data_IF_519242615874
#
_entry.id   IF_519242615874
#
_cell.length_a   1.000
_cell.length_b   1.000
_cell.length_c   1.000
_cell.angle_alpha   90.00
_cell.angle_beta   90.00
_cell.angle_gamma   90.00
#
_symmetry.space_group_name_H-M   'P 1'
#
loop_
_entity.id
_entity.type
_entity.pdbx_description
1 polymer ?
#
# COMPACT_ATOMS: atom_id res chain seq x y z
N UNK A 1 -2.20 -10.72 -15.52
CA UNK A 1 -2.68 -11.65 -14.42
C UNK A 1 -3.24 -11.18 -13.04
N UNK A 2 -4.38 -11.48 -12.68
CA UNK A 2 -4.91 -10.36 -11.72
C UNK A 2 -4.21 -10.98 -10.44
N UNK A 3 -3.57 -9.79 -9.60
CA UNK A 3 -2.60 -10.19 -8.46
C UNK A 3 -3.67 -10.91 -7.22
N UNK A 4 -3.83 -12.45 -7.16
CA UNK A 4 -4.43 -12.75 -6.14
C UNK A 4 -3.87 -12.15 -4.65
N UNK A 5 -4.84 -11.90 -3.91
CA UNK A 5 -4.26 -11.52 -2.49
C UNK A 5 -3.68 -13.04 -1.62
N UNK A 6 -3.18 -12.91 -0.60
CA UNK A 6 -2.33 -14.25 -0.16
C UNK A 6 -2.79 -13.75 1.48
N UNK A 7 -3.75 -13.93 1.92
CA UNK A 7 -3.82 -14.00 3.77
C UNK A 7 -2.90 -14.71 4.16
N UNK A 8 -2.10 -15.84 3.46
CA UNK A 8 -0.94 -16.60 4.67
C UNK A 8 0.49 -15.82 4.25
N UNK A 9 0.84 -15.12 3.05
CA UNK A 9 1.55 -14.21 3.03
C UNK A 9 1.60 -13.35 3.95
N UNK A 10 0.69 -12.34 4.05
CA UNK A 10 -0.08 -11.27 4.96
C UNK A 10 -0.02 -11.50 6.29
N UNK A 11 -0.21 -12.65 6.88
CA UNK A 11 -0.32 -12.80 8.42
C UNK A 11 1.29 -13.02 8.58
N UNK A 12 2.00 -14.29 7.95
CA UNK A 12 3.36 -14.68 8.36
C UNK A 12 4.43 -13.04 7.89
N UNK A 13 4.31 -12.17 6.70
CA UNK A 13 4.85 -10.88 7.11
C UNK A 13 4.47 -10.19 8.31
N UNK A 14 2.98 -10.23 8.36
CA UNK A 14 2.45 -9.15 9.70
C UNK A 14 3.34 -9.60 11.51
N UNK A 15 3.20 -11.29 11.43
CA UNK A 15 3.73 -11.75 12.66
C UNK A 15 5.33 -11.72 12.61
N UNK A 16 5.80 -11.50 11.38
CA UNK A 16 7.53 -11.21 11.20
C UNK A 16 7.86 -9.98 11.63
N UNK A 17 7.35 -9.07 11.19
CA UNK A 17 7.29 -7.82 11.21
C UNK A 17 7.07 -7.40 12.91
N UNK A 18 6.17 -8.12 13.10
CA UNK A 18 6.25 -8.07 14.65
C UNK A 18 7.06 -8.41 15.86
N UNK A 19 7.85 -9.00 15.40
CA UNK A 19 9.15 -10.02 16.13
C UNK A 19 10.48 -9.55 15.75
N UNK A 20 10.83 -8.76 14.50
CA UNK A 20 11.78 -8.17 13.94
C UNK A 20 11.87 -6.44 14.90
N UNK A 21 10.35 -6.11 14.83
CA UNK A 21 10.47 -4.48 15.88
C UNK A 21 10.85 -4.66 17.03
N UNK A 22 11.47 -6.05 17.65
CA UNK A 22 11.53 -6.10 18.93
C UNK A 22 10.32 -5.85 20.37
N UNK A 23 8.80 -5.52 19.57
CA UNK A 23 8.25 -5.52 20.58
C UNK A 23 7.16 -5.73 21.04
N UNK A 24 7.89 -6.58 21.87
CA UNK A 24 6.93 -7.79 22.63
C UNK A 24 6.00 -6.85 23.28
N UNK A 25 4.47 -7.39 23.64
CA UNK A 25 3.55 -6.52 24.10
C UNK A 25 3.27 -5.87 23.47
N UNK A 26 3.66 -4.76 22.26
CA UNK A 26 2.88 -3.43 22.69
C UNK A 26 2.04 -3.74 21.06
N UNK A 27 0.88 -3.18 20.80
CA UNK A 27 -0.25 -2.87 19.86
C UNK A 27 0.74 -2.67 18.28
N UNK A 28 0.16 -3.68 17.77
CA UNK A 28 0.44 -3.68 15.69
C UNK A 28 0.81 -2.21 15.62
N UNK A 29 1.32 -1.73 14.84
CA UNK A 29 1.65 -0.31 13.66
C UNK A 29 1.75 -0.65 12.86
N UNK A 30 1.81 0.50 12.45
CA UNK A 30 2.36 1.09 10.95
C UNK A 30 3.29 0.00 10.25
N UNK A 31 3.90 -0.32 10.96
CA UNK A 31 5.72 -1.50 9.97
C UNK A 31 4.50 -2.68 9.83
N UNK A 32 3.63 -3.37 11.04
CA UNK A 32 3.16 -4.48 10.79
C UNK A 32 2.02 -4.83 10.03
N UNK A 33 1.24 -3.29 9.67
CA UNK A 33 0.05 -3.51 8.43
C UNK A 33 1.00 -2.99 7.09
N UNK A 34 1.91 -2.24 6.33
CA UNK A 34 2.82 -2.50 5.55
C UNK A 34 2.81 -3.69 5.28
N UNK A 35 4.01 -4.61 5.98
CA UNK A 35 4.26 -5.29 5.94
C UNK A 35 3.06 -6.50 5.47
N UNK A 36 2.12 -6.92 5.67
CA UNK A 36 0.99 -7.80 5.94
C UNK A 36 0.24 -7.07 4.32
N UNK A 37 0.24 -5.93 4.05
CA UNK A 37 -0.23 -5.19 2.43
C UNK A 37 1.08 -5.71 1.83
N UNK A 38 2.09 -5.53 1.68
CA UNK A 38 3.21 -5.69 0.56
C UNK A 38 2.68 -7.51 0.36
N UNK A 39 3.11 -8.18 1.50
CA UNK A 39 3.05 -9.24 1.47
C UNK A 39 2.04 -10.06 1.11
N UNK A 40 0.73 -9.90 1.51
CA UNK A 40 -0.34 -10.20 0.26
C UNK A 40 -0.95 -9.75 -0.63
N UNK A 41 -0.17 -8.62 -1.23
CA UNK A 41 -0.36 -8.56 -2.87
C UNK A 41 0.95 -9.15 -3.60
N UNK A 42 2.01 -10.02 -3.03
CA UNK A 42 3.02 -11.02 -3.44
C UNK A 42 3.89 -9.93 -4.15
N UNK A 43 4.08 -8.73 -3.36
CA UNK A 43 5.37 -7.79 -3.79
C UNK A 43 6.92 -8.52 -4.23
N UNK A 44 7.44 -8.36 -5.43
CA UNK A 44 8.48 -8.68 -5.82
C UNK A 44 9.46 -7.74 -5.56
N UNK A 45 9.13 -6.68 -5.99
CA UNK A 45 10.04 -5.56 -6.11
C UNK A 45 9.29 -3.97 -5.04
N UNK A 46 9.74 -4.33 -4.00
CA UNK A 46 9.60 -3.11 -3.00
C UNK A 46 10.66 -1.85 -2.90
N UNK A 47 9.87 -0.91 -3.40
CA UNK A 47 11.01 0.64 -3.01
C UNK A 47 10.30 1.16 -2.68
N UNK A 48 11.48 1.18 -1.31
CA UNK A 48 10.82 3.14 -0.70
C UNK A 48 11.90 4.22 -0.62
N UNK A 49 10.72 5.16 -0.57
CA UNK A 49 11.84 6.21 -0.81
C UNK A 49 11.17 7.06 0.22
N UNK A 50 12.80 7.16 1.47
CA UNK A 50 12.73 7.80 2.70
C UNK A 50 12.94 9.44 2.76
N UNK A 51 12.43 10.32 3.91
CA UNK A 51 12.59 11.53 4.16
C UNK A 51 14.42 11.33 5.16
N UNK A 52 14.42 10.85 6.17
CA UNK A 52 15.69 10.47 7.05
C UNK A 52 16.07 8.90 6.69
N UNK A 53 15.82 8.69 8.05
CA UNK A 53 16.73 7.22 8.19
C UNK A 53 15.24 6.30 8.23
N UNK A 54 16.12 4.85 7.15
CA UNK A 54 14.83 3.73 7.27
C UNK A 54 15.02 2.88 8.30
N UNK A 55 13.76 2.88 9.37
CA UNK A 55 13.92 2.22 10.36
C UNK A 55 12.90 1.16 10.63
N UNK A 56 11.92 0.84 11.14
CA UNK A 56 10.48 -0.26 11.47
C UNK A 56 10.29 -0.45 10.23
N UNK A 57 9.62 0.80 9.10
CA UNK A 57 9.13 0.52 7.84
C UNK A 57 9.90 -0.40 6.60
N UNK A 58 11.34 0.08 6.77
CA UNK A 58 11.80 -0.78 6.10
C UNK A 58 12.16 -2.00 6.37
N UNK A 59 12.02 -2.66 7.63
CA UNK A 59 12.12 -3.80 8.55
C UNK A 59 10.84 -4.68 7.87
N UNK A 60 9.87 -4.06 7.86
CA UNK A 60 8.28 -4.43 6.99
C UNK A 60 8.55 -4.90 5.95
N UNK A 61 9.19 -4.38 4.98
CA UNK A 61 9.09 -4.68 3.25
C UNK A 61 10.50 -5.87 3.71
N UNK A 62 11.44 -5.55 4.75
CA UNK A 62 12.29 -7.06 4.77
C UNK A 62 11.55 -8.46 5.07
N UNK A 63 10.23 -7.93 6.07
CA UNK A 63 9.64 -8.67 5.93
C UNK A 63 8.32 -9.87 5.40
N UNK A 64 8.27 -8.57 4.60
CA UNK A 64 7.39 -8.93 3.15
C UNK A 64 8.09 -9.68 2.13
N UNK A 65 9.29 -9.48 2.08
CA UNK A 65 10.64 -9.66 0.82
C UNK A 65 10.83 -11.17 1.49
N UNK A 66 10.50 -11.85 2.81
CA UNK A 66 10.90 -13.22 3.21
C UNK A 66 9.61 -13.88 2.86
N UNK A 67 8.37 -13.76 3.06
CA UNK A 67 7.30 -13.75 2.30
C UNK A 67 7.38 -14.81 0.82
N UNK A 68 7.30 -13.53 -0.16
CA UNK A 68 7.38 -13.23 -1.13
C UNK A 68 8.69 -13.67 -2.30
N UNK A 69 10.00 -13.75 -1.41
CA UNK A 69 10.83 -13.81 -2.36
C UNK A 69 11.19 -12.95 -2.98
N UNK A 70 10.63 -11.45 -2.80
CA UNK A 70 11.04 -10.26 -3.44
C UNK A 70 12.20 -9.63 -2.78
N UNK A 71 12.35 -8.43 -3.56
CA UNK A 71 13.72 -7.62 -2.72
C UNK A 71 13.11 -6.54 -2.42
N UNK A 72 14.23 -5.66 -1.75
CA UNK A 72 13.50 -4.33 -0.95
C UNK A 72 15.01 -3.42 -1.11
N UNK A 73 14.83 -2.07 -2.11
CA UNK A 73 15.20 -1.08 -2.52
C UNK A 73 15.17 0.13 -1.38
N UNK A 74 15.85 0.82 -0.97
CA UNK A 74 15.45 1.96 -0.13
C UNK A 74 16.30 3.01 -0.63
N UNK A 75 15.84 4.23 -1.14
CA UNK A 75 16.26 5.51 -1.72
C UNK A 75 16.26 6.61 -0.32
N UNK A 76 17.34 7.00 -0.26
CA UNK A 76 17.82 7.72 0.79
C UNK A 76 18.70 9.16 0.15
N UNK A 77 18.38 10.04 0.69
CA UNK A 77 19.14 11.43 0.39
C UNK A 77 20.27 11.50 0.59
N UNK A 78 20.92 11.21 1.32
CA UNK A 78 22.18 11.05 2.35
C UNK A 78 23.28 9.96 2.16
N UNK A 79 24.56 10.13 2.30
CA UNK A 79 25.55 9.41 2.70
C UNK A 79 25.35 8.84 4.47
N UNK A 80 24.67 10.55 5.42
CA UNK A 80 24.76 10.17 6.58
C UNK A 80 23.43 9.72 7.38
N UNK A 81 22.40 9.43 6.52
CA UNK A 81 21.29 8.28 6.44
C UNK A 81 21.46 7.19 5.71
N UNK A 82 22.23 7.01 4.98
CA UNK A 82 22.32 5.21 4.77
C UNK A 82 23.11 4.75 5.86
N UNK A 83 24.31 5.39 6.33
CA UNK A 83 25.39 5.25 7.64
C UNK A 83 24.27 4.62 9.22
N UNK A 84 23.40 5.63 9.24
CA UNK A 84 22.00 5.75 10.67
C UNK A 84 21.10 4.69 10.05
N UNK A 85 20.58 4.22 8.36
CA UNK A 85 19.46 3.21 8.36
C UNK A 85 20.43 1.80 8.72
N UNK A 86 21.66 1.60 8.10
CA UNK A 86 22.35 0.47 8.15
C UNK A 86 22.20 -0.18 9.81
N UNK A 87 22.74 1.13 10.95
CA UNK A 87 23.20 1.03 12.02
C UNK A 87 21.39 0.45 12.30
N UNK A 88 20.29 1.23 12.18
CA UNK A 88 19.10 0.88 12.66
C UNK A 88 18.44 -0.49 12.16
N UNK A 89 18.81 -1.10 11.09
CA UNK A 89 18.58 -1.94 10.62
C UNK A 89 19.37 -3.21 11.52
N UNK A 90 20.27 -3.49 11.82
CA UNK A 90 21.17 -4.05 12.15
C UNK A 90 21.64 -5.01 10.94
N UNK A 91 21.39 -6.50 11.64
CA UNK A 91 21.91 -7.69 11.35
C UNK A 91 20.80 -7.90 9.48
N UNK A 92 19.72 -6.74 9.49
CA UNK A 92 18.82 -6.76 8.19
C UNK A 92 19.09 -5.66 7.01
N UNK A 93 20.20 -5.06 7.51
CA UNK A 93 20.31 -3.69 6.43
C UNK A 93 21.14 -4.73 5.25
N UNK A 94 21.61 -5.95 5.45
CA UNK A 94 21.77 -6.46 4.33
C UNK A 94 20.94 -7.16 3.45
N UNK A 95 19.84 -7.05 4.03
CA UNK A 95 18.47 -7.36 3.02
C UNK A 95 17.98 -6.32 2.55
N UNK A 96 18.64 -5.12 2.51
CA UNK A 96 18.22 -3.88 1.95
C UNK A 96 19.03 -3.60 0.90
N UNK A 97 18.85 -3.36 -0.61
CA UNK A 97 19.76 -1.95 -1.48
C UNK A 97 19.49 -0.85 -1.34
N UNK A 98 20.67 -0.28 -0.95
CA UNK A 98 20.27 0.97 -0.35
C UNK A 98 20.67 1.82 -1.72
N UNK A 99 20.30 2.70 -1.97
CA UNK A 99 20.50 3.67 -3.60
C UNK A 99 19.97 5.37 -2.71
N UNK A 100 21.81 6.13 -3.19
CA UNK A 100 21.74 7.52 -2.01
C UNK A 100 21.64 8.22 -3.64
N UNK A 101 20.64 9.49 -3.41
CA UNK A 101 20.14 10.39 -4.54
C UNK A 101 18.58 10.83 -4.16
N UNK A 102 18.46 11.66 -5.45
CA UNK A 102 16.90 11.83 -5.64
C UNK A 102 15.66 11.23 -6.02
N UNK A 103 14.88 11.00 -4.38
CA UNK A 103 13.80 10.44 -5.07
C UNK A 103 12.49 10.04 -6.16
N UNK A 104 12.69 11.59 -6.78
CA UNK A 104 12.03 12.18 -7.88
C UNK A 104 12.58 11.19 -9.22
N UNK A 105 14.18 11.26 -8.80
CA UNK A 105 14.40 11.34 -10.53
C UNK A 105 14.75 9.27 -10.08
N UNK A 106 15.21 8.84 -9.00
CA UNK A 106 15.59 7.30 -9.22
C UNK A 106 14.47 6.65 -8.95
N UNK A 107 13.08 6.74 -8.78
CA UNK A 107 11.97 6.31 -8.84
C UNK A 107 11.34 5.93 -10.31
N UNK A 108 11.67 6.58 -11.23
CA UNK A 108 11.57 6.12 -12.70
C UNK A 108 12.55 5.39 -13.05
N UNK A 109 13.86 4.91 -12.34
CA UNK A 109 14.30 3.76 -12.73
C UNK A 109 13.41 2.41 -12.12
N UNK A 110 12.70 2.67 -11.38
CA UNK A 110 11.95 1.52 -10.80
C UNK A 110 10.40 1.16 -11.43
N UNK A 111 10.38 1.17 -12.65
CA UNK A 111 8.88 1.30 -13.30
C UNK A 111 7.82 -0.27 -12.99
N UNK A 112 9.07 -1.32 -12.73
CA UNK A 112 8.39 -2.89 -12.50
C UNK A 112 8.38 -2.72 -10.71
N UNK A 113 8.43 -1.82 -9.97
CA UNK A 113 8.05 -2.08 -8.84
C UNK A 113 6.41 -2.32 -8.42
N UNK A 114 5.97 -3.42 -7.30
CA UNK A 114 4.88 -3.57 -7.80
C UNK A 114 4.61 -3.26 -5.93
N UNK A 115 5.50 -2.72 -5.18
CA UNK A 115 5.06 -1.76 -4.10
C UNK A 115 5.95 -0.60 -3.82
N UNK A 116 5.47 0.55 -3.13
CA UNK A 116 5.97 1.91 -3.31
C UNK A 116 5.93 2.19 -2.04
N UNK A 117 6.83 1.98 -1.11
CA UNK A 117 6.50 3.31 -0.08
C UNK A 117 7.03 4.45 0.48
N UNK A 118 6.39 5.21 0.86
CA UNK A 118 6.84 6.27 0.37
C UNK A 118 6.47 7.52 1.88
N UNK A 119 7.26 7.62 2.62
CA UNK A 119 7.66 8.72 3.63
C UNK A 119 7.12 10.19 3.34
N UNK A 120 5.67 10.39 3.95
CA UNK A 120 5.49 11.82 3.54
C UNK A 120 5.82 12.73 3.98
N UNK A 121 6.90 13.09 4.94
CA UNK A 121 7.73 13.77 5.39
C UNK A 121 9.31 14.19 3.92
N UNK A 122 8.98 13.55 3.35
CA UNK A 122 10.35 14.23 2.01
C UNK A 122 9.61 15.71 1.57
N UNK A 123 10.70 16.01 1.06
CA UNK A 123 10.07 17.33 0.70
C UNK A 123 9.94 16.93 -0.87
N UNK A 124 9.16 17.83 -1.19
CA UNK A 124 7.91 17.68 -2.15
C UNK A 124 7.63 16.53 -2.65
N UNK A 125 6.62 15.91 -1.61
CA UNK A 125 6.18 14.80 -1.51
C UNK A 125 5.22 14.88 -2.44
N UNK A 126 4.81 15.75 -3.11
CA UNK A 126 3.35 15.74 -4.53
C UNK A 126 4.40 15.25 -5.37
N UNK A 127 5.53 16.02 -5.51
CA UNK A 127 6.53 15.07 -7.25
C UNK A 127 6.63 13.72 -6.89
N UNK A 128 7.39 13.58 -5.39
CA UNK A 128 7.58 12.20 -5.39
C UNK A 128 6.58 11.15 -6.06
N UNK A 129 5.15 11.55 -5.60
CA UNK A 129 4.04 10.87 -5.60
C UNK A 129 3.47 10.70 -7.04
N UNK A 130 3.85 11.99 -7.85
CA UNK A 130 3.74 11.61 -8.59
C UNK A 130 4.43 10.66 -10.01
N UNK A 131 5.82 11.14 -9.91
CA UNK A 131 6.75 9.73 -10.26
C UNK A 131 6.32 8.46 -9.64
N UNK A 132 6.40 7.93 -8.49
CA UNK A 132 5.60 6.91 -8.47
C UNK A 132 4.66 6.56 -9.08
N UNK A 133 3.67 7.45 -9.04
CA UNK A 133 2.38 6.71 -10.03
C UNK A 133 2.45 6.47 -11.45
N UNK A 134 3.57 7.50 -12.28
CA UNK A 134 3.90 7.25 -13.47
C UNK A 134 4.52 5.99 -13.61
N UNK A 135 5.57 5.95 -12.41
CA UNK A 135 6.08 4.03 -12.49
C UNK A 135 4.94 3.22 -12.93
N UNK A 136 4.12 3.15 -11.80
CA UNK A 136 2.72 2.47 -11.40
C UNK A 136 2.11 2.45 -12.94
N UNK A 137 1.74 3.27 -13.47
CA UNK A 137 1.13 3.45 -14.67
C UNK A 137 1.50 2.26 -15.90
N UNK A 138 3.14 1.56 -15.89
CA UNK A 138 3.91 1.11 -16.97
C UNK A 138 3.92 -0.30 -16.63
N UNK A 139 3.94 -0.73 -14.78
CA UNK A 139 3.90 -2.12 -14.27
C UNK A 139 2.48 -2.67 -14.14
N UNK A 140 2.21 -3.36 -13.94
CA UNK A 140 0.72 -4.59 -13.95
C UNK A 140 0.07 -3.69 -12.67
N UNK A 141 0.10 -3.07 -12.12
CA UNK A 141 -0.90 -2.34 -10.77
C UNK A 141 -0.25 -2.18 -9.31
N UNK A 142 1.35 -1.35 -9.44
CA UNK A 142 2.08 -1.35 -8.15
C UNK A 142 0.92 -0.66 -7.08
N UNK A 143 0.97 -1.36 -5.83
CA UNK A 143 0.11 -0.51 -5.08
C UNK A 143 1.58 0.65 -4.37
N UNK A 144 1.00 1.42 -4.32
CA UNK A 144 1.76 2.96 -3.36
C UNK A 144 1.03 3.37 -2.23
N UNK A 145 1.95 3.07 -1.32
CA UNK A 145 1.84 3.52 0.22
C UNK A 145 2.16 4.67 0.71
N UNK A 146 1.79 5.61 1.20
CA UNK A 146 2.40 6.89 1.81
C UNK A 146 2.43 6.83 3.53
N UNK A 147 3.56 6.81 4.39
CA UNK A 147 3.03 7.07 5.84
C UNK A 147 3.57 7.94 6.35
N UNK A 148 3.67 8.37 7.50
CA UNK A 148 3.08 9.62 8.29
C UNK A 148 2.49 11.20 7.45
N UNK A 149 1.45 10.21 6.93
CA UNK A 149 0.77 11.13 6.16
C UNK A 149 -0.41 12.14 6.69
N UNK A 150 -0.70 12.26 8.42
CA UNK A 150 -1.64 12.75 9.02
C UNK A 150 -1.07 14.50 8.69
N UNK A 151 0.60 14.62 9.29
CA UNK A 151 1.01 15.74 9.64
C UNK A 151 0.59 16.77 7.90
N UNK A 152 0.65 16.07 7.17
CA UNK A 152 0.20 16.38 5.91
C UNK A 152 -1.38 16.94 5.70
N UNK A 153 -1.92 16.53 6.30
CA UNK A 153 -3.75 16.62 6.47
C UNK A 153 -4.41 15.74 4.64
N UNK A 154 -6.06 16.38 4.31
CA UNK A 154 -6.04 16.12 3.52
C UNK A 154 -5.40 17.01 2.13
N UNK A 155 -4.80 17.48 1.67
CA UNK A 155 -3.86 18.43 0.86
C UNK A 155 -3.09 17.42 0.17
N UNK A 156 -2.27 15.92 1.21
CA UNK A 156 -1.08 15.17 0.85
C UNK A 156 -2.46 14.30 0.26
N UNK A 157 -4.00 14.22 0.18
CA UNK A 157 -4.66 13.33 -0.54
C UNK A 157 -5.15 14.01 -1.45
N UNK A 158 -4.70 15.14 -1.70
CA UNK A 158 -5.05 16.28 -2.67
C UNK A 158 -4.36 15.48 -4.24
N UNK A 159 -3.48 14.65 -4.11
CA UNK A 159 -3.02 14.26 -5.40
C UNK A 159 -3.89 12.91 -5.98
N UNK A 160 -4.87 12.91 -5.92
CA UNK A 160 -6.05 11.88 -5.66
C UNK A 160 -6.61 12.28 -7.45
N UNK A 161 -6.29 13.18 -7.80
CA UNK A 161 -6.65 13.52 -9.09
C UNK A 161 -5.52 12.99 -10.76
N UNK A 162 -4.88 12.40 -10.09
CA UNK A 162 -4.84 11.92 -11.44
C UNK A 162 -5.26 10.52 -11.70
N UNK A 163 -5.91 10.92 -13.22
CA UNK A 163 -7.03 10.23 -13.83
C UNK A 163 -6.31 8.45 -13.78
N UNK A 164 -7.12 7.31 -13.16
CA UNK A 164 -6.82 6.07 -13.00
C UNK A 164 -6.49 5.41 -11.95
N UNK A 165 -6.34 6.55 -10.86
CA UNK A 165 -6.08 6.10 -9.41
C UNK A 165 -7.01 6.19 -8.31
N UNK A 166 -7.04 5.45 -7.62
CA UNK A 166 -7.89 5.51 -6.30
C UNK A 166 -7.26 5.32 -5.12
N UNK A 167 -7.17 6.84 -3.92
CA UNK A 167 -6.44 6.77 -2.96
C UNK A 167 -7.32 6.76 -1.75
N UNK A 168 -7.22 6.27 -0.79
CA UNK A 168 -7.85 5.46 0.77
C UNK A 168 -6.47 6.19 1.81
N UNK A 169 -7.29 7.15 2.92
CA UNK A 169 -6.51 7.42 3.86
C UNK A 169 -6.95 6.61 4.89
N UNK A 170 -6.00 6.13 5.56
CA UNK A 170 -6.35 5.05 6.84
C UNK A 170 -5.83 5.61 7.85
N UNK A 171 -6.22 5.84 9.41
CA UNK A 171 -5.85 6.29 10.40
C UNK A 171 -4.93 5.37 11.48
N UNK A 172 -3.96 4.79 10.39
CA UNK A 172 -3.39 3.77 10.79
C UNK A 172 -2.07 4.47 11.76
N UNK A 173 -0.92 4.66 12.88
CA UNK A 173 -0.26 5.34 13.02
C UNK A 173 -0.41 6.97 12.96
N UNK A 174 0.68 7.64 12.33
CA UNK A 174 0.79 8.66 11.70
C UNK A 174 -0.11 8.97 10.05
N UNK A 175 -1.39 7.96 10.58
CA UNK A 175 -1.56 8.22 8.76
C UNK A 175 -1.00 7.59 7.98
N UNK A 176 -1.71 6.56 7.04
CA UNK A 176 -1.47 5.43 5.80
C UNK A 176 -1.80 6.52 4.78
N UNK A 177 -1.57 6.57 3.36
CA UNK A 177 -2.13 6.80 2.13
C UNK A 177 -2.00 5.80 1.55
N UNK A 178 -3.10 5.23 1.05
CA UNK A 178 -3.09 4.13 -0.09
C UNK A 178 -3.40 4.37 -0.88
N UNK A 179 -2.62 4.22 -2.69
CA UNK A 179 -2.87 4.46 -3.65
C UNK A 179 -3.42 3.63 -4.42
N UNK A 180 -3.66 2.96 -5.19
CA UNK A 180 -4.00 1.80 -6.23
C UNK A 180 -4.35 2.34 -7.48
N UNK A 181 -3.75 1.71 -8.63
CA UNK A 181 -4.02 2.07 -9.86
C UNK A 181 -5.62 1.96 -9.79
N UNK A 182 -6.98 2.30 -10.25
CA UNK A 182 -8.03 1.82 -10.77
C UNK A 182 -8.30 0.70 -12.04
N UNK A 183 -9.02 0.03 -11.86
CA UNK A 183 -8.99 -0.98 -12.80
C UNK A 183 -10.10 -0.42 -14.10
N UNK A 184 -9.56 0.25 -15.09
CA UNK A 184 -9.77 0.48 -16.07
C UNK A 184 -11.08 -0.69 -16.64
N UNK A 185 -12.37 -0.74 -16.26
CA UNK A 185 -13.26 -1.40 -16.99
C UNK A 185 -12.89 -0.90 -18.52
N UNK A 186 -12.20 -1.58 -19.56
CA UNK A 186 -12.64 -1.29 -20.72
C UNK A 186 -13.97 -1.69 -20.77
N UNK A 187 -14.84 -0.29 -20.78
CA UNK A 187 -15.94 -0.15 -21.14
C UNK A 187 -16.29 -0.77 -22.63
N UNK A 188 -16.71 -2.33 -23.08
CA UNK A 188 -16.89 -2.39 -23.99
C UNK A 188 -18.73 -2.33 -24.16
N UNK A 189 -18.97 -1.26 -25.28
CA UNK A 189 -20.20 -0.58 -25.95
C UNK A 189 -21.24 -1.62 -25.58
N UNK A 190 -22.39 -1.24 -24.95
CA UNK A 190 -23.67 -2.16 -24.75
C UNK A 190 -24.15 -2.57 -23.24
N UNK A 191 -24.74 -1.63 -23.13
CA UNK A 191 -25.62 -1.60 -22.03
C UNK A 191 -25.50 -1.19 -20.55
N UNK A 192 -25.71 0.12 -20.17
CA UNK A 192 -25.62 0.62 -18.82
C UNK A 192 -26.03 0.07 -17.70
N UNK A 193 -25.87 -1.36 -17.62
CA UNK A 193 -26.14 -1.60 -16.53
C UNK A 193 -25.54 -1.28 -15.17
N UNK A 194 -25.72 -0.61 -14.71
CA UNK A 194 -25.32 0.22 -13.21
C UNK A 194 -26.05 -1.15 -11.86
N UNK A 195 -25.12 -1.80 -11.75
CA UNK A 195 -24.97 -2.92 -10.67
C UNK A 195 -25.57 -1.55 -9.53
N UNK A 196 -27.08 -1.46 -9.05
CA UNK A 196 -27.12 -0.80 -7.65
C UNK A 196 -27.18 -1.55 -6.99
N UNK A 197 -26.58 -1.20 -5.79
CA UNK A 197 -25.94 -2.74 -4.78
C UNK A 197 -26.55 -1.54 -3.44
N UNK A 198 -27.55 -2.64 -2.90
CA UNK A 198 -27.97 -1.79 -1.37
C UNK A 198 -28.13 -2.57 -0.32
N UNK A 199 -27.49 -1.85 0.65
CA UNK A 199 -27.56 -2.58 2.07
C UNK A 199 -28.93 -3.16 2.39
N UNK A 200 -29.03 -3.90 3.22
CA UNK A 200 -29.82 -4.80 3.90
C UNK A 200 -29.74 -4.65 5.42
N UNK A 201 -30.52 -4.99 6.49
CA UNK A 201 -30.09 -5.05 7.34
C UNK A 201 -31.47 -6.09 7.83
N UNK A 202 -30.86 -7.02 8.26
CA UNK A 202 -32.12 -7.92 8.83
C UNK A 202 -31.68 -8.51 10.42
N UNK A 203 -32.73 -8.72 10.88
CA UNK A 203 -32.64 -9.16 12.57
C UNK A 203 -33.09 -10.31 12.87
N UNK A 204 -32.08 -10.94 13.24
CA UNK A 204 -32.81 -12.37 13.69
C UNK A 204 -33.82 -12.05 14.92
N UNK A 205 -35.17 -12.99 14.69
CA UNK A 205 -36.02 -12.67 15.95
C UNK A 205 -35.89 -13.40 16.88
N UNK A 206 -35.01 -14.42 17.53
CA UNK A 206 -34.82 -15.19 18.14
C UNK A 206 -33.79 -15.35 18.76
N UNK A 207 -32.95 -14.35 18.41
CA UNK A 207 -31.50 -14.01 19.12
C UNK A 207 -31.40 -12.33 19.31
N UNK A 208 -32.16 -11.63 18.51
CA UNK A 208 -31.90 -10.38 18.26
C UNK A 208 -30.31 -9.93 17.38
N UNK A 209 -29.69 -10.56 16.87
CA UNK A 209 -28.93 -10.68 16.03
C UNK A 209 -28.84 -9.75 14.95
N UNK A 210 -28.21 -8.52 14.81
CA UNK A 210 -28.59 -7.91 13.12
C UNK A 210 -27.46 -8.52 12.18
N UNK A 211 -27.95 -9.05 11.07
CA UNK A 211 -27.22 -9.37 9.83
C UNK A 211 -27.24 -8.11 8.81
N UNK A 212 -26.17 -7.90 8.48
CA UNK A 212 -26.14 -6.80 6.97
C UNK A 212 -25.77 -7.77 6.17
N UNK A 213 -26.78 -7.48 4.68
CA UNK A 213 -26.24 -8.18 3.70
C UNK A 213 -25.79 -7.14 2.78
N UNK A 214 -25.13 -7.26 1.85
CA UNK A 214 -25.25 -6.63 0.32
C UNK A 214 -25.57 -7.35 -0.50
N UNK A 215 -26.62 -6.43 -1.10
CA UNK A 215 -27.83 -7.00 -2.25
C UNK A 215 -27.23 -6.65 -3.47
N UNK A 216 -26.61 -7.25 -4.58
CA UNK A 216 -26.32 -6.74 -6.09
C UNK A 216 -26.92 -7.88 -6.78
N UNK A 217 -28.05 -7.31 -7.41
CA UNK A 217 -29.16 -7.52 -7.94
C UNK A 217 -28.94 -6.90 -9.74
N UNK A 218 -28.68 -7.70 -10.42
CA UNK A 218 -29.07 -7.49 -11.81
C UNK A 218 -31.01 -7.78 -12.09
N UNK A 219 -31.42 -6.66 -12.15
CA UNK A 219 -32.53 -6.38 -12.83
C UNK A 219 -32.03 -6.76 -13.98
N UNK A 220 -33.52 -7.72 -14.58
CA UNK A 220 -33.66 -7.38 -15.72
C UNK A 220 -34.62 -6.12 -16.00
N UNK A 221 -34.67 -5.17 -16.60
CA UNK A 221 -35.61 -4.01 -17.21
C UNK A 221 -36.46 -5.57 -18.01
N UNK A 222 -37.79 -5.42 -17.96
CA UNK A 222 -39.10 -5.78 -18.73
C UNK A 222 -39.65 -7.05 -17.87
N UNK A 223 -40.21 -6.90 -16.93
CA UNK A 223 -41.71 -7.48 -17.19
C UNK A 223 -42.99 -5.96 -17.12
N UNK A 224 -43.16 -5.83 -17.85
CA UNK A 224 -44.58 -5.08 -18.21
C UNK A 224 -45.79 -6.04 -18.04
N UNK A 225 -46.53 -6.14 -17.11
CA UNK A 225 -48.38 -6.28 -17.25
C UNK A 225 -49.24 -5.48 -17.88
#
# INVERSE_FOLDING_TARGET
>A
MACCWSAENATKAYLRALNMGGRRGKEPDVAEFISAIAAGNNAQLMVMACANVAGSTALALVAAAHQTGGRVVCILNSLDHYEASKCALGNYGDCVTFVIGDAKKLLNDYKCADFVLIDCNITDLKTVLRAAQEGAKHGGGALIVGYNALQKGPAAAGCSSIDGFKTYFLPIGEGLLVIRKGEHKKSNDGVNSRKRSRWVVKIDKGTGEEHVFRITSPFPKDMKA
#
